data_IF_078652049744
#
_entry.id   IF_078652049744
#
_cell.length_a   1.000
_cell.length_b   1.000
_cell.length_c   1.000
_cell.angle_alpha   90.00
_cell.angle_beta   90.00
_cell.angle_gamma   90.00
#
_symmetry.space_group_name_H-M   'P 1'
#
loop_
_entity.id
_entity.type
_entity.pdbx_description
1 polymer ?
#
# COMPACT_ATOMS: atom_id res chain seq x y z
N UNK A 1 10.14 -8.44 14.16
CA UNK A 1 8.94 -9.55 14.25
C UNK A 1 8.91 -9.94 14.72
N UNK A 2 7.46 -10.54 15.25
CA UNK A 2 7.02 -10.79 16.70
C UNK A 2 6.22 -12.54 16.14
N UNK A 3 5.75 -13.81 16.34
CA UNK A 3 4.64 -14.01 16.57
C UNK A 3 4.07 -13.63 17.61
N UNK A 4 2.66 -14.25 17.72
CA UNK A 4 1.98 -14.10 18.78
C UNK A 4 0.74 -15.01 18.58
N UNK A 5 0.73 -15.53 19.85
CA UNK A 5 0.09 -17.40 19.69
C UNK A 5 -1.17 -17.21 20.35
N UNK A 6 -2.51 -17.94 20.95
CA UNK A 6 -3.41 -17.68 21.81
C UNK A 6 -4.20 -16.84 21.78
N UNK A 7 -4.06 -16.38 20.88
CA UNK A 7 -5.26 -14.79 20.39
C UNK A 7 -6.42 -15.26 20.12
N UNK A 8 -7.10 -16.35 19.71
CA UNK A 8 -8.42 -17.39 19.78
C UNK A 8 -8.90 -18.15 20.55
N UNK A 9 -8.04 -18.22 21.30
CA UNK A 9 -7.94 -19.22 22.96
C UNK A 9 -9.12 -18.61 23.74
N UNK A 10 -9.88 -19.70 24.44
CA UNK A 10 -10.51 -18.90 25.45
C UNK A 10 -10.35 -18.54 25.96
N UNK A 11 -8.97 -18.19 26.98
CA UNK A 11 -8.63 -17.66 27.87
C UNK A 11 -7.78 -16.04 27.20
N UNK A 12 -7.47 -16.16 26.39
CA UNK A 12 -7.12 -15.02 25.46
C UNK A 12 -6.34 -14.41 26.11
N UNK A 13 -5.00 -15.60 26.41
CA UNK A 13 -3.81 -15.53 26.78
C UNK A 13 -2.44 -15.50 25.75
N UNK A 14 -2.28 -14.64 25.67
CA UNK A 14 -1.72 -14.61 24.22
C UNK A 14 0.51 -14.84 24.62
N UNK A 15 0.90 -15.35 24.05
CA UNK A 15 2.12 -15.46 24.13
C UNK A 15 2.97 -15.03 22.79
N UNK A 16 4.26 -14.70 22.86
CA UNK A 16 4.89 -13.71 22.26
C UNK A 16 6.21 -14.12 22.18
N UNK A 17 7.00 -14.55 20.50
CA UNK A 17 7.67 -14.65 20.41
C UNK A 17 8.69 -13.78 19.28
N UNK A 18 9.96 -13.49 19.75
CA UNK A 18 10.69 -12.84 18.62
C UNK A 18 11.43 -13.40 17.93
N UNK A 19 10.61 -13.91 16.35
CA UNK A 19 11.06 -14.35 15.45
C UNK A 19 12.39 -13.45 14.58
N UNK A 20 12.16 -12.20 14.21
CA UNK A 20 12.91 -11.52 13.80
C UNK A 20 13.69 -10.43 14.04
N UNK A 21 15.02 -9.94 13.51
CA UNK A 21 15.05 -8.59 14.52
C UNK A 21 16.16 -8.16 13.50
N UNK A 22 16.96 -6.65 13.62
CA UNK A 22 18.00 -5.98 12.42
C UNK A 22 17.40 -5.80 11.21
N UNK A 23 16.00 -5.24 11.33
CA UNK A 23 15.41 -4.81 9.95
C UNK A 23 15.20 -3.33 9.91
N UNK A 24 14.91 -2.62 9.04
CA UNK A 24 15.23 -1.36 8.84
C UNK A 24 13.82 -0.80 8.27
N UNK A 25 12.92 -0.18 9.02
CA UNK A 25 11.66 0.46 8.81
C UNK A 25 10.65 -0.45 8.06
N UNK A 26 10.39 -1.41 8.50
CA UNK A 26 9.57 -2.56 8.34
C UNK A 26 7.81 -2.06 8.32
N UNK A 27 7.15 -1.62 6.51
CA UNK A 27 6.12 -1.28 6.79
C UNK A 27 5.19 -2.27 5.83
N UNK A 28 5.65 -3.34 5.63
CA UNK A 28 4.81 -4.30 4.95
C UNK A 28 5.20 -5.73 5.50
N UNK A 29 4.32 -6.95 5.66
CA UNK A 29 4.70 -7.95 5.98
C UNK A 29 3.62 -8.79 5.09
N UNK A 30 4.05 -9.76 4.47
CA UNK A 30 3.46 -11.02 4.02
C UNK A 30 4.12 -12.46 3.56
N UNK A 31 3.14 -13.32 3.62
CA UNK A 31 3.63 -14.79 4.13
C UNK A 31 2.98 -15.23 3.17
N UNK A 32 3.70 -16.06 2.67
CA UNK A 32 3.78 -17.51 1.09
C UNK A 32 4.66 -18.67 1.53
N UNK A 33 3.63 -19.58 1.36
CA UNK A 33 4.89 -21.09 1.89
C UNK A 33 5.21 -21.75 2.95
N UNK A 34 4.73 -20.57 4.25
CA UNK A 34 5.46 -20.50 5.63
C UNK A 34 6.90 -19.74 5.58
N UNK A 35 6.88 -18.87 4.59
CA UNK A 35 8.42 -18.03 4.45
C UNK A 35 7.84 -16.77 4.89
N UNK A 36 8.74 -15.81 5.14
CA UNK A 36 7.94 -14.03 6.05
C UNK A 36 8.51 -13.38 4.92
N UNK A 37 7.71 -12.54 4.23
CA UNK A 37 8.58 -11.56 3.36
C UNK A 37 7.85 -9.92 3.81
N UNK A 38 9.12 -9.08 4.29
CA UNK A 38 9.31 -8.15 4.83
C UNK A 38 9.86 -6.99 4.00
N UNK A 39 8.67 -6.17 3.54
CA UNK A 39 9.27 -4.63 2.58
C UNK A 39 9.57 -3.55 3.83
N UNK A 40 10.97 -3.40 3.70
CA UNK A 40 11.85 -2.23 4.32
C UNK A 40 11.96 -1.10 3.61
N UNK A 41 12.50 -0.25 3.79
CA UNK A 41 12.43 0.92 3.19
C UNK A 41 13.12 0.72 2.19
N UNK A 42 14.24 0.05 2.15
CA UNK A 42 14.94 0.14 0.78
C UNK A 42 15.10 -1.46 -0.64
N UNK A 43 14.38 -2.79 0.53
CA UNK A 43 14.22 -3.42 0.02
C UNK A 43 13.00 -4.21 0.11
N UNK A 44 12.82 -5.28 -0.46
CA UNK A 44 11.81 -6.69 0.12
C UNK A 44 12.67 -7.51 0.69
N UNK A 45 13.10 -8.09 1.68
CA UNK A 45 13.54 -9.13 2.19
C UNK A 45 12.82 -10.26 2.52
N UNK A 46 13.27 -11.92 2.09
CA UNK A 46 12.77 -13.01 2.65
C UNK A 46 13.69 -13.55 4.08
N UNK A 47 12.20 -13.93 5.01
CA UNK A 47 13.30 -14.30 6.24
C UNK A 47 12.33 -15.79 6.21
N UNK A 48 13.61 -16.51 7.22
CA UNK A 48 13.18 -18.33 7.18
C UNK A 48 14.12 -18.15 8.06
N UNK A 49 13.31 -19.09 9.22
CA UNK A 49 13.65 -19.84 9.96
C UNK A 49 13.86 -21.47 9.51
N UNK A 50 15.43 -21.61 9.33
CA UNK A 50 15.67 -22.98 8.43
C UNK A 50 15.97 -24.13 8.98
N UNK A 51 16.59 -23.88 10.34
CA UNK A 51 16.42 -25.15 11.44
C UNK A 51 15.01 -25.33 12.33
N UNK A 52 14.10 -24.72 12.19
CA UNK A 52 12.49 -24.55 12.76
C UNK A 52 12.51 -24.59 14.10
N UNK A 53 13.31 -23.69 14.85
CA UNK A 53 13.46 -23.37 16.49
C UNK A 53 12.41 -22.27 16.72
N UNK A 54 11.94 -21.54 15.48
CA UNK A 54 11.00 -20.65 15.75
C UNK A 54 11.89 -19.05 15.82
N UNK A 55 12.69 -19.20 15.35
CA UNK A 55 13.60 -17.70 15.29
C UNK A 55 13.96 -17.82 13.87
N UNK A 56 14.02 -16.52 13.00
CA UNK A 56 14.77 -16.42 11.66
C UNK A 56 16.12 -16.50 11.59
N UNK A 57 16.75 -17.10 10.94
CA UNK A 57 18.45 -17.22 10.93
C UNK A 57 18.79 -16.75 9.37
N UNK A 58 18.12 -17.03 8.60
CA UNK A 58 18.41 -16.69 7.35
C UNK A 58 17.61 -15.67 6.98
N UNK A 59 18.43 -14.49 5.91
CA UNK A 59 17.84 -13.21 5.84
C UNK A 59 18.19 -12.77 4.12
N UNK A 60 17.11 -13.18 3.45
CA UNK A 60 17.67 -13.32 1.73
C UNK A 60 17.14 -11.48 1.21
N UNK A 61 17.73 -10.37 0.79
CA UNK A 61 17.19 -9.84 -0.33
C UNK A 61 16.70 -10.21 -1.34
N UNK A 62 15.37 -10.27 -1.34
CA UNK A 62 14.45 -10.52 -2.89
C UNK A 62 14.71 -9.47 -3.67
N UNK A 63 14.85 -8.69 -3.40
CA UNK A 63 15.21 -7.12 -4.37
C UNK A 63 15.01 -5.67 -3.27
N UNK A 64 15.91 -4.74 -4.25
CA UNK A 64 16.58 -3.56 -3.54
C UNK A 64 16.87 -2.70 -4.93
N UNK A 65 15.35 -2.62 -6.04
CA UNK A 65 15.39 -2.20 -6.77
C UNK A 65 15.02 -0.63 -7.04
N UNK A 66 14.87 0.07 -5.72
CA UNK A 66 14.84 1.25 -5.34
C UNK A 66 15.83 2.03 -4.24
N UNK A 67 15.61 3.40 -4.18
CA UNK A 67 16.56 3.98 -3.08
C UNK A 67 16.14 4.95 -2.28
N UNK A 68 16.41 5.48 -0.94
CA UNK A 68 15.66 6.31 -0.44
C UNK A 68 16.90 7.56 0.03
N UNK A 69 16.49 8.90 0.35
CA UNK A 69 17.55 9.94 0.58
C UNK A 69 16.97 10.39 2.02
N UNK A 70 15.74 9.97 2.28
CA UNK A 70 15.11 10.37 3.66
C UNK A 70 14.77 9.74 4.59
N UNK A 71 14.10 9.96 5.58
CA UNK A 71 13.74 9.15 6.51
C UNK A 71 12.25 9.13 6.13
N UNK A 72 11.78 9.78 5.12
CA UNK A 72 9.79 10.03 5.60
C UNK A 72 9.63 9.87 4.05
N UNK A 73 10.74 8.33 3.37
CA UNK A 73 10.73 7.95 1.95
C UNK A 73 10.31 6.07 2.10
N UNK A 74 9.57 6.21 2.59
CA UNK A 74 8.97 4.83 3.33
C UNK A 74 8.77 4.10 2.11
N UNK A 75 8.60 2.78 1.94
CA UNK A 75 7.87 1.60 1.36
C UNK A 75 7.04 1.14 2.03
N UNK A 76 5.76 1.35 1.81
CA UNK A 76 4.73 0.43 2.27
C UNK A 76 4.11 -1.22 0.73
N UNK A 77 3.27 -2.18 1.59
CA UNK A 77 3.10 -2.83 0.90
C UNK A 77 3.09 -4.48 1.27
N UNK A 78 3.97 -5.43 0.66
CA UNK A 78 4.04 -6.98 1.16
C UNK A 78 2.53 -6.98 0.64
N UNK A 79 1.71 -7.32 -0.72
CA UNK A 79 1.09 -8.29 -1.05
C UNK A 79 1.34 -9.30 -2.71
N UNK A 80 0.86 -10.32 -2.16
CA UNK A 80 1.53 -10.92 -3.35
C UNK A 80 0.05 -11.06 -4.08
N UNK A 81 0.27 -11.28 -5.75
CA UNK A 81 -0.71 -11.05 -6.48
C UNK A 81 -0.94 -12.42 -6.82
N UNK A 82 -1.99 -13.17 -7.63
CA UNK A 82 -2.43 -14.41 -8.15
C UNK A 82 -0.89 -15.21 -8.93
N UNK A 83 -0.55 -13.90 -9.41
CA UNK A 83 1.13 -14.52 -10.37
C UNK A 83 2.19 -15.11 -9.21
N UNK A 84 2.14 -14.37 -8.20
CA UNK A 84 3.41 -14.49 -6.87
C UNK A 84 3.99 -13.20 -6.86
N UNK A 85 3.71 -12.41 -8.03
CA UNK A 85 4.57 -10.78 -7.35
C UNK A 85 4.28 -10.22 -6.07
N UNK A 86 5.43 -9.17 -5.54
CA UNK A 86 5.32 -8.79 -4.62
C UNK A 86 4.77 -7.25 -5.13
N UNK A 87 3.42 -6.47 -4.86
CA UNK A 87 3.57 -5.18 -5.03
C UNK A 87 3.59 -4.56 -3.64
N UNK A 88 4.71 -2.82 -4.27
CA UNK A 88 5.25 -2.26 -3.51
C UNK A 88 4.72 -0.71 -3.51
N UNK A 89 4.70 0.01 -2.64
CA UNK A 89 4.56 1.57 -3.38
C UNK A 89 5.48 2.84 -2.29
N UNK A 90 6.15 3.10 -2.72
CA UNK A 90 6.91 3.89 -2.29
C UNK A 90 6.60 5.32 -2.36
N UNK A 91 6.20 6.19 -1.75
CA UNK A 91 6.39 7.06 -0.67
C UNK A 91 7.64 8.31 -1.16
N UNK A 92 6.74 9.43 -1.95
CA UNK A 92 7.83 10.97 -1.94
C UNK A 92 8.35 11.47 -0.35
N UNK A 93 9.75 11.83 -0.72
CA UNK A 93 10.23 12.72 0.70
C UNK A 93 9.71 14.03 0.79
N UNK A 94 9.04 13.83 1.94
CA UNK A 94 7.99 14.72 2.52
C UNK A 94 6.84 14.94 2.04
N UNK A 95 6.36 14.07 0.71
CA UNK A 95 5.02 13.57 0.11
C UNK A 95 5.22 15.00 -1.07
N UNK A 96 6.42 15.45 -0.87
CA UNK A 96 6.39 16.79 -2.27
C UNK A 96 7.49 16.33 -3.65
N UNK A 97 9.04 15.18 -2.81
CA UNK A 97 9.57 15.64 -3.92
C UNK A 97 10.46 14.02 -3.89
N UNK A 98 11.55 13.74 -4.72
CA UNK A 98 12.79 12.93 -4.22
C UNK A 98 13.76 12.55 -5.41
N UNK A 99 15.04 12.28 -4.84
CA UNK A 99 15.40 12.33 -5.82
C UNK A 99 16.40 10.95 -6.14
N UNK A 100 15.51 9.79 -6.12
CA UNK A 100 16.04 8.25 -6.10
C UNK A 100 14.25 8.03 -6.89
N UNK A 101 15.29 6.82 -7.57
CA UNK A 101 14.35 6.43 -8.87
C UNK A 101 13.16 5.76 -8.02
N UNK A 102 11.66 5.75 -8.87
CA UNK A 102 10.36 5.19 -8.60
C UNK A 102 10.28 5.73 -7.17
N UNK A 103 10.57 6.58 -6.82
CA UNK A 103 9.43 7.41 -5.16
C UNK A 103 8.22 8.06 -5.95
N UNK A 104 7.13 7.35 -5.70
CA UNK A 104 5.83 8.53 -6.04
C UNK A 104 5.23 7.14 -6.98
N UNK A 105 5.95 5.79 -7.25
CA UNK A 105 5.25 5.35 -7.75
C UNK A 105 4.89 3.67 -7.43
N UNK A 106 4.24 2.69 -7.88
CA UNK A 106 4.10 1.45 -7.38
C UNK A 106 4.78 0.64 -8.60
N UNK A 107 5.61 -0.27 -7.34
CA UNK A 107 6.33 -1.52 -8.65
C UNK A 107 5.74 -2.65 -7.81
N UNK A 108 6.11 -3.52 -8.82
CA UNK A 108 5.81 -5.22 -8.68
C UNK A 108 7.69 -5.93 -8.68
N UNK A 109 7.46 -6.39 -7.42
CA UNK A 109 8.45 -7.43 -7.39
C UNK A 109 8.71 -8.51 -7.81
N UNK A 110 8.87 -9.31 -8.98
CA UNK A 110 8.90 -10.30 -9.74
C UNK A 110 9.64 -11.45 -9.13
N UNK A 111 8.91 -12.62 -9.44
CA UNK A 111 9.37 -13.78 -8.47
C UNK A 111 11.29 -13.81 -8.69
N UNK A 112 12.12 -13.85 -9.26
CA UNK A 112 13.13 -13.54 -9.82
C UNK A 112 13.65 -12.17 -9.04
N UNK A 113 12.90 -11.34 -8.68
CA UNK A 113 14.01 -10.18 -7.82
C UNK A 113 13.72 -9.50 -8.76
N UNK A 114 13.69 -9.22 -9.91
CA UNK A 114 13.39 -7.96 -10.49
C UNK A 114 12.54 -7.18 -10.52
N UNK A 115 12.39 -5.29 -10.38
CA UNK A 115 11.08 -4.79 -10.30
C UNK A 115 10.53 -4.73 -11.95
N UNK A 116 9.62 -4.25 -11.70
CA UNK A 116 8.51 -3.91 -12.47
C UNK A 116 7.56 -2.62 -12.66
N UNK A 117 7.95 -1.29 -13.00
CA UNK A 117 7.45 -0.35 -12.62
C UNK A 117 5.40 -0.37 -13.12
N UNK A 118 4.56 -0.62 -12.38
CA UNK A 118 3.39 -0.81 -12.63
C UNK A 118 2.37 0.66 -12.74
N UNK A 119 2.45 1.46 -12.01
CA UNK A 119 1.58 2.21 -11.76
C UNK A 119 2.47 3.59 -10.75
N UNK A 120 2.25 5.17 -11.67
CA UNK A 120 2.64 6.20 -10.92
C UNK A 120 1.76 6.98 -10.57
N UNK A 121 2.46 8.55 -10.02
CA UNK A 121 1.73 9.57 -9.34
C UNK A 121 1.36 9.28 -8.44
N UNK A 122 1.64 8.20 -7.02
CA UNK A 122 1.72 8.22 -5.65
C UNK A 122 1.97 9.61 -5.17
N UNK A 123 1.79 9.47 -4.09
CA UNK A 123 2.08 10.95 -2.89
C UNK A 123 2.18 9.74 -1.81
N UNK A 124 1.46 9.83 -0.88
CA UNK A 124 2.14 8.95 0.45
C UNK A 124 0.92 8.05 0.58
N UNK A 125 1.24 6.85 -0.10
CA UNK A 125 0.37 5.68 -0.02
C UNK A 125 0.00 5.22 1.28
N UNK A 126 -0.19 4.71 1.65
CA UNK A 126 -0.70 4.05 3.17
C UNK A 126 -0.79 2.06 3.38
N UNK A 127 -0.76 2.10 1.93
CA UNK A 127 -1.15 0.21 1.79
C UNK A 127 -1.57 -0.01 0.74
N UNK A 128 -1.26 -1.46 0.13
CA UNK A 128 -1.68 -2.18 -0.88
C UNK A 128 -2.46 -3.31 -0.66
N UNK A 129 -3.68 -3.88 -1.30
CA UNK A 129 -4.59 -4.52 -0.66
C UNK A 129 -5.37 -5.15 -2.50
N UNK A 130 -5.88 -6.45 -2.56
CA UNK A 130 -6.66 -6.35 -3.68
C UNK A 130 -8.57 -6.84 -3.01
N UNK A 131 -9.17 -6.96 -4.54
CA UNK A 131 -10.54 -7.26 -4.04
C UNK A 131 -10.68 -8.93 -4.45
N UNK A 132 -11.60 -8.84 -4.15
CA UNK A 132 -11.44 -10.68 -4.99
C UNK A 132 -12.02 -10.85 -6.14
N UNK A 133 -12.10 -9.75 -7.30
CA UNK A 133 -11.49 -9.84 -8.44
C UNK A 133 -9.98 -9.64 -9.14
N UNK A 134 -9.31 -9.82 -7.74
CA UNK A 134 -7.44 -9.50 -7.64
C UNK A 134 -7.20 -8.14 -8.44
N UNK A 135 -8.05 -7.27 -8.39
CA UNK A 135 -7.74 -5.66 -9.13
C UNK A 135 -7.01 -4.85 -7.62
N UNK A 136 -6.19 -4.49 -8.20
CA UNK A 136 -4.82 -3.89 -6.83
C UNK A 136 -6.01 -2.07 -6.42
N UNK A 137 -5.61 -2.60 -5.42
CA UNK A 137 -5.74 -1.13 -4.67
C UNK A 137 -4.92 -0.75 -3.25
N UNK A 138 -4.51 1.10 -3.71
CA UNK A 138 -3.99 1.82 -2.15
C UNK A 138 -4.77 2.80 -1.67
N UNK A 139 -4.24 2.59 -0.72
CA UNK A 139 -4.63 4.24 0.30
C UNK A 139 -3.68 5.00 0.13
N UNK A 140 -4.41 6.34 -0.22
CA UNK A 140 -3.82 7.55 -0.48
C UNK A 140 -4.28 8.67 0.54
N UNK A 141 -3.22 9.02 1.07
CA UNK A 141 -3.07 10.44 2.33
C UNK A 141 -3.27 11.78 1.20
N UNK A 142 -3.78 12.20 1.49
CA UNK A 142 -4.25 14.01 1.18
C UNK A 142 -3.09 14.73 1.12
N UNK A 143 -2.96 16.03 0.13
CA UNK A 143 -2.06 16.86 0.02
C UNK A 143 -1.86 17.32 -1.54
N UNK A 144 -0.81 17.71 -2.22
CA UNK A 144 -0.65 18.36 -2.74
C UNK A 144 -1.44 17.05 -4.56
N UNK A 145 -2.01 17.75 -5.12
CA UNK A 145 -2.05 16.96 -6.62
C UNK A 145 -3.71 15.67 -5.74
N UNK A 146 -3.71 15.70 -4.52
CA UNK A 146 -4.62 14.48 -4.03
C UNK A 146 -5.53 15.60 -2.95
N UNK A 147 -6.40 15.88 -3.05
CA UNK A 147 -7.15 16.75 -1.69
C UNK A 147 -8.17 16.11 -1.00
N UNK A 148 -8.23 14.94 -0.57
CA UNK A 148 -8.33 14.77 -0.03
C UNK A 148 -8.11 12.86 0.32
N UNK A 149 -7.74 12.05 1.68
CA UNK A 149 -7.59 10.35 1.61
C UNK A 149 -8.21 9.99 0.80
N UNK A 150 -8.10 8.82 0.39
CA UNK A 150 -9.07 7.81 -0.83
C UNK A 150 -8.46 6.79 -0.85
N UNK A 151 -9.29 5.55 -1.49
CA UNK A 151 -8.86 4.22 -2.19
C UNK A 151 -8.58 4.63 -3.66
N UNK A 152 -7.37 4.67 -4.19
CA UNK A 152 -7.48 4.37 -5.60
C UNK A 152 -7.26 2.85 -6.40
N UNK A 153 -7.54 2.81 -7.59
CA UNK A 153 -6.72 1.50 -8.00
C UNK A 153 -5.49 2.07 -8.75
N UNK A 154 -4.90 0.26 -8.09
CA UNK A 154 -3.28 0.51 -9.14
C UNK A 154 -3.68 -0.13 -10.56
N UNK A 155 -3.58 0.18 -11.55
CA UNK A 155 -3.43 -0.40 -12.60
C UNK A 155 -2.34 -0.27 -13.87
N UNK A 156 -1.54 -1.83 -14.20
CA UNK A 156 -0.67 -1.31 -15.01
C UNK A 156 -0.39 -0.49 -16.00
N UNK A 157 0.61 0.74 -16.06
CA UNK A 157 0.66 2.10 -17.30
C UNK A 157 -0.91 2.75 -16.55
N UNK A 158 -1.05 3.45 -15.75
CA UNK A 158 -1.45 3.99 -14.74
C UNK A 158 -1.04 5.05 -14.12
N UNK A 159 -1.95 6.26 -14.21
CA UNK A 159 -0.77 7.24 -13.49
C UNK A 159 -2.68 7.92 -12.14
N UNK A 160 -1.89 8.28 -11.09
CA UNK A 160 -2.99 8.35 -10.40
C UNK A 160 -2.49 9.86 -9.64
N UNK A 161 -2.06 10.78 -10.06
CA UNK A 161 -2.64 11.87 -10.00
C UNK A 161 -1.86 12.67 -9.67
N UNK A 162 -0.67 12.64 -9.03
CA UNK A 162 1.26 13.60 -8.66
C UNK A 162 2.02 12.79 -9.31
N UNK A 163 2.55 14.36 -10.28
CA UNK A 163 3.50 14.74 -11.52
C UNK A 163 4.82 14.53 -11.24
N UNK A 164 4.98 14.83 -9.76
CA UNK A 164 6.35 14.95 -9.51
C UNK A 164 7.22 13.50 -9.50
N UNK A 165 6.13 12.52 -10.02
CA UNK A 165 7.19 11.24 -9.96
C UNK A 165 7.71 11.17 -11.55
N UNK A 166 7.05 11.72 -12.51
CA UNK A 166 7.42 12.17 -14.17
C UNK A 166 8.68 11.45 -14.65
N UNK A 167 10.01 12.34 -13.77
CA UNK A 167 11.36 12.19 -14.43
C UNK A 167 11.37 10.40 -14.22
N UNK A 168 10.70 10.13 -13.92
CA UNK A 168 10.65 8.41 -13.86
C UNK A 168 10.69 7.27 -14.73
N UNK A 169 9.58 7.68 -15.79
CA UNK A 169 9.35 7.26 -17.01
C UNK A 169 10.43 7.05 -17.82
N UNK A 170 11.93 8.23 -17.64
CA UNK A 170 12.56 7.54 -18.89
C UNK A 170 13.10 6.29 -18.51
N UNK A 171 12.83 6.09 -17.23
CA UNK A 171 13.44 3.92 -16.41
C UNK A 171 12.25 3.30 -16.86
N UNK A 172 10.86 3.53 -17.02
CA UNK A 172 10.32 2.97 -17.40
C UNK A 172 9.79 2.69 -18.56
N UNK A 173 10.06 1.92 -19.89
CA UNK A 173 9.48 1.83 -20.77
C UNK A 173 8.38 1.04 -21.39
N UNK A 174 8.16 0.39 -20.23
CA UNK A 174 6.90 -0.37 -20.04
C UNK A 174 5.43 0.53 -19.84
N UNK A 175 6.02 1.54 -19.50
CA UNK A 175 4.74 2.57 -18.90
C UNK A 175 3.98 3.36 -20.30
N UNK A 176 4.48 3.14 -20.76
CA UNK A 176 4.62 4.14 -22.05
C UNK A 176 4.87 5.66 -22.23
N UNK A 177 4.40 6.82 -22.81
CA UNK A 177 4.79 8.41 -22.55
C UNK A 177 4.40 8.71 -21.33
N UNK A 178 5.18 9.60 -20.97
CA UNK A 178 4.59 10.43 -19.51
C UNK A 178 3.22 11.35 -20.11
N UNK A 179 2.45 11.02 -19.11
CA UNK A 179 1.11 11.51 -19.11
C UNK A 179 1.05 13.11 -19.18
N UNK A 180 -0.29 13.84 -19.54
CA UNK A 180 -0.35 14.97 -19.25
C UNK A 180 -0.25 15.22 -17.98
N UNK A 181 -0.07 16.90 -17.58
CA UNK A 181 -0.12 17.61 -16.79
C UNK A 181 -1.14 17.63 -15.66
N UNK A 182 -1.59 16.91 -14.33
CA UNK A 182 -3.17 17.29 -13.93
C UNK A 182 -3.19 19.00 -13.55
N UNK A 183 -4.57 19.33 -13.80
CA UNK A 183 -4.43 20.94 -12.96
C UNK A 183 -3.73 20.94 -11.57
N UNK A 184 -3.11 21.77 -11.50
CA UNK A 184 -2.50 22.19 -9.87
C UNK A 184 -3.58 22.72 -9.11
N UNK A 185 -3.68 23.04 -7.97
CA UNK A 185 -4.35 24.07 -7.37
C UNK A 185 -5.42 23.63 -6.73
N UNK A 186 -6.28 24.82 -6.08
CA UNK A 186 -7.20 24.66 -5.81
C UNK A 186 -8.91 24.53 -6.76
N UNK A 187 -8.31 24.31 -8.08
CA UNK A 187 -9.40 24.19 -9.40
C UNK A 187 -9.09 22.55 -9.76
N UNK A 188 -8.54 22.06 -9.38
CA UNK A 188 -8.09 20.69 -9.54
C UNK A 188 -8.75 19.26 -9.19
N UNK A 189 -9.11 18.64 -10.43
CA UNK A 189 -9.92 17.93 -10.22
C UNK A 189 -10.18 16.40 -10.86
N UNK A 190 -9.51 15.62 -10.05
CA UNK A 190 -8.95 14.56 -10.92
C UNK A 190 -9.72 13.73 -11.83
N UNK A 191 -10.92 14.09 -11.47
CA UNK A 191 -11.74 13.17 -12.05
C UNK A 191 -12.65 13.54 -13.34
N UNK A 192 -11.70 15.14 -13.53
CA UNK A 192 -12.10 15.85 -14.66
C UNK A 192 -10.95 15.98 -15.57
N UNK A 193 -9.46 16.05 -14.53
CA UNK A 193 -8.17 15.62 -15.56
C UNK A 193 -8.17 14.55 -16.37
N UNK A 194 -9.22 13.66 -15.67
CA UNK A 194 -9.20 12.05 -16.10
C UNK A 194 -9.91 11.93 -17.71
N UNK A 195 -10.70 12.98 -17.99
CA UNK A 195 -11.45 12.82 -19.07
C UNK A 195 -10.23 13.91 -20.87
N UNK A 196 -9.19 14.34 -20.10
CA UNK A 196 -7.88 14.72 -21.18
C UNK A 196 -6.73 13.98 -20.95
N UNK A 197 -6.59 12.95 -20.10
CA UNK A 197 -5.52 12.71 -19.42
C UNK A 197 -5.79 10.69 -18.98
N UNK A 198 -5.69 10.29 -20.59
CA UNK A 198 -6.02 8.81 -20.55
C UNK A 198 -5.44 7.89 -19.83
N UNK A 199 -3.95 8.18 -19.26
CA UNK A 199 -3.40 7.08 -18.27
C UNK A 199 -4.07 7.14 -16.75
N UNK A 200 -4.71 8.48 -16.64
CA UNK A 200 -4.98 9.01 -15.11
C UNK A 200 -6.34 8.53 -14.38
N UNK A 201 -5.84 7.99 -14.01
CA UNK A 201 -7.06 6.95 -12.71
C UNK A 201 -7.60 8.07 -11.53
N UNK A 202 -8.82 8.17 -11.68
CA UNK A 202 -9.49 9.09 -10.62
C UNK A 202 -9.50 8.09 -9.17
N UNK A 203 -9.72 9.07 -8.14
CA UNK A 203 -10.02 8.38 -6.81
C UNK A 203 -11.39 7.23 -6.58
N UNK A 204 -10.81 6.24 -6.64
CA UNK A 204 -12.33 5.11 -6.92
C UNK A 204 -13.00 5.32 -5.34
N UNK A 205 -12.78 5.74 -4.06
CA UNK A 205 -13.33 5.94 -3.26
C UNK A 205 -12.89 7.14 -2.70
N UNK A 206 -13.52 8.36 -2.36
CA UNK A 206 -13.17 9.78 -1.35
C UNK A 206 -13.35 9.55 -0.16
N UNK A 207 -12.50 9.43 0.69
CA UNK A 207 -12.74 9.43 2.46
C UNK A 207 -12.14 11.45 2.58
N UNK A 208 -13.49 12.24 2.78
CA UNK A 208 -13.09 13.45 3.23
C UNK A 208 -12.62 13.83 4.56
N UNK A 209 -11.61 14.21 4.31
CA UNK A 209 -10.49 14.62 5.16
C UNK A 209 -10.62 14.99 6.35
N UNK A 210 -10.36 14.95 7.78
CA UNK A 210 -11.17 14.87 8.85
C UNK A 210 -12.55 14.79 9.32
N UNK A 211 -13.16 14.56 8.12
CA UNK A 211 -14.32 14.25 8.15
C UNK A 211 -15.02 13.06 8.54
N UNK A 212 -14.02 12.16 7.44
CA UNK A 212 -14.35 10.44 6.89
C UNK A 212 -13.40 9.79 7.61
N UNK A 213 -12.27 10.62 7.65
CA UNK A 213 -11.37 9.69 8.49
C UNK A 213 -9.60 10.81 8.01
N UNK A 214 -8.63 10.43 8.42
CA UNK A 214 -7.38 10.69 7.98
C UNK A 214 -6.41 9.77 8.33
N UNK A 215 -5.29 9.71 7.17
CA UNK A 215 -4.15 8.89 7.24
C UNK A 215 -4.54 7.25 7.13
N UNK A 216 -5.63 7.07 5.76
CA UNK A 216 -5.42 5.79 5.84
C UNK A 216 -4.14 5.01 5.18
N UNK A 217 -5.05 3.47 6.28
CA UNK A 217 -3.22 2.69 5.97
C UNK A 217 -3.25 1.59 5.01
N UNK A 218 -3.67 0.61 5.66
CA UNK A 218 -3.89 -0.75 5.23
C UNK A 218 -4.96 -1.04 4.88
N UNK A 219 -5.35 -1.89 3.82
CA UNK A 219 -6.58 -2.50 3.07
C UNK A 219 -6.32 -4.30 3.21
N UNK A 220 -7.73 -4.51 3.69
CA UNK A 220 -7.65 -5.67 3.54
C UNK A 220 -9.26 -6.72 3.45
N UNK A 221 -9.08 -7.81 3.02
CA UNK A 221 -10.29 -8.47 1.82
C UNK A 221 -11.04 -9.24 3.17
N UNK A 222 -12.01 -9.18 3.52
CA UNK A 222 -12.95 -10.08 4.02
C UNK A 222 -13.13 -11.53 2.94
N UNK A 223 -12.16 -12.48 3.82
CA UNK A 223 -11.92 -13.79 3.14
C UNK A 223 -12.30 -14.82 4.22
N UNK A 224 -13.21 -14.29 4.95
CA UNK A 224 -13.69 -14.77 6.50
C UNK A 224 -14.54 -15.58 6.16
N UNK A 225 -15.20 -15.96 4.98
CA UNK A 225 -16.73 -16.72 3.98
C UNK A 225 -18.02 -16.34 5.18
N UNK A 226 -17.88 -15.55 6.10
CA UNK A 226 -19.04 -14.84 6.90
C UNK A 226 -18.58 -15.36 8.23
N UNK A 227 -17.63 -15.50 8.57
CA UNK A 227 -16.89 -15.99 9.80
C UNK A 227 -16.84 -14.66 10.24
N UNK A 228 -16.55 -13.26 10.24
CA UNK A 228 -16.13 -12.26 10.90
C UNK A 228 -17.61 -11.29 10.40
N UNK A 229 -18.77 -12.05 10.10
CA UNK A 229 -20.04 -11.42 9.72
C UNK A 229 -20.54 -10.75 8.40
N UNK A 230 -21.22 -10.36 7.68
CA UNK A 230 -21.98 -10.26 6.91
C UNK A 230 -21.16 -9.63 5.95
N UNK A 231 -19.45 -9.41 5.84
CA UNK A 231 -18.74 -8.22 5.29
C UNK A 231 -17.61 -9.14 4.34
N UNK A 232 -18.10 -10.76 3.53
CA UNK A 232 -17.42 -11.47 2.45
C UNK A 232 -17.14 -10.91 1.45
N UNK A 233 -16.17 -10.39 0.79
CA UNK A 233 -15.70 -10.04 -0.38
C UNK A 233 -15.40 -8.43 -0.41
N UNK A 234 -15.69 -8.10 0.83
CA UNK A 234 -15.58 -6.29 1.59
C UNK A 234 -13.91 -5.80 1.84
N UNK A 235 -13.50 -4.89 1.04
CA UNK A 235 -12.55 -4.29 1.29
C UNK A 235 -13.13 -3.24 2.82
N UNK A 236 -12.05 -3.60 4.04
CA UNK A 236 -11.51 -2.87 4.96
C UNK A 236 -10.59 -1.79 4.97
N UNK A 237 -10.60 -0.80 4.81
CA UNK A 237 -9.32 0.38 4.96
C UNK A 237 -9.55 1.17 6.33
N UNK A 238 -8.04 0.66 6.66
CA UNK A 238 -8.05 1.34 8.07
C UNK A 238 -7.28 2.48 8.06
N UNK A 239 -7.27 3.16 9.22
CA UNK A 239 -7.59 4.48 9.38
C UNK A 239 -6.61 5.45 10.81
N UNK A 240 -5.51 6.08 10.87
CA UNK A 240 -4.65 6.27 12.06
C UNK A 240 -5.95 7.38 13.09
N UNK A 241 -6.49 7.95 12.41
CA UNK A 241 -7.59 8.70 12.80
C UNK A 241 -9.13 9.17 12.13
N UNK A 242 -10.14 8.49 12.56
CA UNK A 242 -11.11 8.97 12.73
C UNK A 242 -11.74 10.13 13.37
N UNK A 243 -12.81 10.84 12.99
CA UNK A 243 -13.36 12.08 13.52
C UNK A 243 -14.59 11.72 14.77
N UNK A 244 -13.97 12.42 15.98
CA UNK A 244 -14.98 11.80 16.96
C UNK A 244 -16.89 11.48 16.96
N UNK A 245 -17.05 12.80 15.91
CA UNK A 245 -18.34 12.57 15.52
C UNK A 245 -18.78 11.76 14.20
N UNK A 246 -18.04 11.51 13.13
CA UNK A 246 -17.98 10.29 12.70
C UNK A 246 -17.86 8.52 13.00
N UNK A 247 -16.77 8.73 14.25
CA UNK A 247 -16.60 7.52 15.07
C UNK A 247 -17.92 7.06 16.00
N UNK A 248 -18.92 8.15 16.43
CA UNK A 248 -20.19 7.76 17.23
C UNK A 248 -21.44 7.14 16.50
N UNK A 249 -21.35 8.25 15.23
CA UNK A 249 -22.32 7.74 13.84
C UNK A 249 -21.89 6.19 13.57
N UNK A 250 -21.04 6.13 13.17
CA UNK A 250 -20.78 4.79 12.98
C UNK A 250 -20.53 3.31 13.88
N UNK A 251 -20.21 3.79 16.04
CA UNK A 251 -20.84 2.95 16.76
C UNK A 251 -22.42 3.24 16.48
N UNK A 252 -23.21 3.60 15.82
CA UNK A 252 -24.49 3.81 16.22
C UNK A 252 -24.88 3.19 14.96
N UNK A 253 -24.69 2.88 13.73
CA UNK A 253 -24.71 2.55 12.04
C UNK A 253 -24.20 1.07 11.84
N UNK A 254 -23.17 0.79 12.78
CA UNK A 254 -22.13 -0.17 12.07
C UNK A 254 -20.92 0.55 11.40
N UNK A 255 -20.26 -1.14 11.06
CA UNK A 255 -19.46 -0.68 10.00
C UNK A 255 -19.32 -0.02 8.63
N UNK A 256 -19.09 0.81 8.12
CA UNK A 256 -18.81 1.37 6.34
C UNK A 256 -18.32 -0.03 5.98
N UNK A 257 -19.11 -0.86 4.99
CA UNK A 257 -18.64 -1.22 4.18
C UNK A 257 -18.54 -0.68 2.68
N UNK A 258 -17.06 -0.45 1.91
CA UNK A 258 -17.25 -0.10 0.57
C UNK A 258 -17.37 -1.24 -0.32
N UNK A 259 -18.21 -1.84 -1.03
CA UNK A 259 -18.26 -2.55 -1.85
C UNK A 259 -18.08 -2.55 -3.21
#
# INVERSE_FOLDING_TARGET
IWFVDGLLDDDLAADYHLFAQGLHEVFGLAQKDGVIYATQQAEVTRIIDSDGDGTADVYETVSDGWGFGSEHEFTFGSRFDSEGNIWVTLCLSGSYTSDFPFRGWCLRVNADGTTTPTCSGLRSPGGVGFNSAGVAFYSENQGPWNGACGLKELRPGGFVGHPISFPWYELAPNMGPEPGQPTDGEDGRLHIDAERIPELIPTSVVLPYKKMGQSATAILLDESNGAFGPFSDQLFVLQARVDPLFRQAFEAAGPIVLA
#
